data_IF_937732576692
#
_entry.id   IF_937732576692
#
_cell.length_a   1.000
_cell.length_b   1.000
_cell.length_c   1.000
_cell.angle_alpha   90.00
_cell.angle_beta   90.00
_cell.angle_gamma   90.00
#
_symmetry.space_group_name_H-M   'P 1'
#
loop_
_entity.id
_entity.type
_entity.pdbx_description
1 polymer ?
#
# COMPACT_ATOMS: atom_id res chain seq x y z
N UNK A 1 -22.72 -4.98 6.50
CA UNK A 1 -21.43 -4.79 6.97
C UNK A 1 -20.80 -4.96 8.29
N UNK A 2 -20.13 -5.66 9.02
CA UNK A 2 -19.57 -5.75 10.26
C UNK A 2 -18.09 -5.21 10.13
N UNK A 3 -17.76 -4.43 11.13
CA UNK A 3 -16.60 -3.94 11.40
C UNK A 3 -15.90 -4.33 12.54
N UNK A 4 -14.89 -5.23 13.21
CA UNK A 4 -14.39 -5.89 14.54
C UNK A 4 -12.83 -4.73 14.41
N UNK A 5 -12.85 -4.65 15.64
CA UNK A 5 -11.32 -3.85 16.44
C UNK A 5 -10.93 -4.89 16.82
N UNK A 6 -9.95 -5.65 16.99
CA UNK A 6 -8.99 -6.65 17.75
C UNK A 6 -7.77 -5.91 17.94
N UNK A 7 -7.69 -5.52 19.74
CA UNK A 7 -6.28 -5.01 20.13
C UNK A 7 -5.57 -5.33 21.51
N UNK A 8 -4.69 -6.13 21.63
CA UNK A 8 -3.85 -6.96 22.89
C UNK A 8 -3.00 -6.28 23.05
N UNK A 9 -1.81 -6.36 24.12
CA UNK A 9 -0.99 -5.78 25.03
C UNK A 9 0.14 -6.14 24.17
N UNK A 10 0.94 -5.46 23.25
CA UNK A 10 2.40 -6.19 22.71
C UNK A 10 1.68 -6.30 20.91
N UNK A 11 0.40 -6.50 20.55
CA UNK A 11 0.37 -7.13 19.36
C UNK A 11 -0.95 -5.50 18.74
N UNK A 12 -0.60 -5.64 17.07
CA UNK A 12 -0.85 -4.76 16.31
C UNK A 12 -2.55 -5.10 16.21
N UNK A 13 -3.04 -3.11 16.50
CA UNK A 13 -4.44 -3.00 16.28
C UNK A 13 -4.85 -4.02 14.88
N UNK A 14 -5.64 -4.99 15.01
CA UNK A 14 -6.60 -5.65 14.01
C UNK A 14 -7.98 -5.03 13.51
N UNK A 15 -8.06 -4.85 12.39
CA UNK A 15 -9.69 -4.75 11.84
C UNK A 15 -9.99 -5.54 11.01
N UNK A 16 -10.98 -5.97 11.15
CA UNK A 16 -11.59 -7.46 10.60
C UNK A 16 -13.06 -6.74 9.76
N UNK A 17 -13.05 -6.97 8.36
CA UNK A 17 -14.36 -6.77 7.96
C UNK A 17 -15.05 -7.58 7.32
N UNK A 18 -16.33 -7.93 7.59
CA UNK A 18 -17.10 -8.99 6.66
C UNK A 18 -18.47 -8.36 6.97
N UNK A 19 -19.24 -9.78 6.23
CA UNK A 19 -20.87 -9.30 6.02
C UNK A 19 -20.63 -8.13 4.89
N UNK A 20 -19.94 -8.08 3.61
CA UNK A 20 -20.15 -7.39 2.88
C UNK A 20 -21.43 -7.66 2.10
N UNK A 21 -21.58 -8.82 1.87
CA UNK A 21 -22.28 -9.26 0.95
C UNK A 21 -21.43 -9.84 -0.42
N UNK A 22 -21.85 -11.39 -0.85
CA UNK A 22 -21.56 -11.78 -2.38
C UNK A 22 -21.09 -10.89 -3.31
N UNK A 23 -22.24 -9.98 -3.68
CA UNK A 23 -22.53 -8.90 -4.80
C UNK A 23 -21.26 -7.50 -5.01
N UNK A 24 -20.80 -7.65 -3.48
CA UNK A 24 -19.76 -6.50 -3.35
C UNK A 24 -18.16 -6.85 -3.03
N UNK A 25 -17.48 -6.97 -3.45
CA UNK A 25 -15.98 -6.65 -4.23
C UNK A 25 -15.05 -6.16 -4.62
N UNK A 26 -15.47 -4.77 -4.08
CA UNK A 26 -14.96 -3.60 -3.84
C UNK A 26 -14.61 -2.97 -2.51
N UNK A 27 -13.65 -2.57 -1.65
CA UNK A 27 -13.45 -1.74 -0.66
C UNK A 27 -12.94 -0.98 -0.52
N UNK A 28 -12.93 0.46 -0.01
CA UNK A 28 -12.08 1.36 0.18
C UNK A 28 -11.93 2.09 1.48
N UNK A 29 -10.89 2.03 2.13
CA UNK A 29 -10.51 1.95 3.27
C UNK A 29 -9.82 3.29 3.55
N UNK A 30 -10.16 4.44 4.21
CA UNK A 30 -9.55 6.05 4.38
C UNK A 30 -9.17 5.85 5.61
N UNK A 31 -7.83 6.35 5.88
CA UNK A 31 -6.71 6.39 6.66
C UNK A 31 -6.73 8.08 6.81
N UNK A 32 -6.64 8.64 8.10
CA UNK A 32 -6.17 10.07 8.44
C UNK A 32 -5.03 10.18 8.13
N UNK A 33 -4.47 11.58 7.53
CA UNK A 33 -3.24 11.88 7.88
C UNK A 33 -2.93 13.42 7.60
N UNK A 34 -1.71 13.74 7.87
CA UNK A 34 -1.10 14.82 7.82
C UNK A 34 -0.99 15.53 6.10
N UNK A 35 -0.98 16.76 5.81
CA UNK A 35 -0.51 17.03 4.95
C UNK A 35 0.82 16.73 4.00
N UNK A 36 1.61 17.25 5.59
CA UNK A 36 3.14 16.86 5.78
C UNK A 36 3.92 15.20 5.81
N UNK A 37 3.16 14.27 6.11
CA UNK A 37 3.22 12.76 5.90
C UNK A 37 4.19 12.48 5.06
N UNK A 38 5.72 12.11 5.29
CA UNK A 38 6.11 10.80 4.64
C UNK A 38 5.76 9.72 4.86
N UNK A 39 5.53 8.90 3.39
CA UNK A 39 4.84 7.18 3.29
C UNK A 39 6.32 6.29 2.61
N UNK A 40 6.37 5.28 3.27
CA UNK A 40 7.38 4.35 2.89
C UNK A 40 7.10 2.80 2.47
N UNK A 41 7.48 2.70 2.07
CA UNK A 41 6.86 0.49 1.91
C UNK A 41 6.57 0.68 0.44
N UNK A 42 5.10 -0.20 0.45
CA UNK A 42 4.98 -0.36 -0.83
C UNK A 42 5.39 -1.96 -1.48
N UNK A 43 5.96 -2.36 -0.65
CA UNK A 43 7.17 -3.19 -1.56
C UNK A 43 8.54 -2.93 -1.44
N UNK A 44 8.68 -3.36 -2.83
CA UNK A 44 10.42 -2.96 -3.55
C UNK A 44 10.07 -1.94 -4.49
N UNK A 45 9.94 -0.21 -4.20
CA UNK A 45 9.92 0.61 -5.33
C UNK A 45 11.26 1.15 -5.58
N UNK A 46 11.15 1.32 -6.89
CA UNK A 46 12.32 2.08 -7.93
C UNK A 46 12.57 3.33 -8.37
N UNK A 47 11.56 4.17 -8.29
CA UNK A 47 11.30 5.58 -8.65
C UNK A 47 11.00 6.88 -7.72
N UNK A 48 10.27 6.53 -6.52
CA UNK A 48 10.36 6.94 -5.26
C UNK A 48 10.48 6.13 -4.16
N UNK A 49 11.26 6.53 -2.95
CA UNK A 49 11.36 6.36 -1.82
C UNK A 49 10.18 7.10 -0.50
N UNK A 50 9.88 7.87 -1.27
CA UNK A 50 8.41 8.71 -0.12
C UNK A 50 6.95 8.58 -0.84
N UNK A 51 6.71 7.93 -0.68
CA UNK A 51 5.55 7.34 -1.72
C UNK A 51 4.32 8.59 -1.68
N UNK A 52 4.46 9.91 -0.86
CA UNK A 52 3.19 10.45 -0.51
C UNK A 52 3.21 11.61 -2.24
N UNK A 53 1.60 11.40 -2.84
CA UNK A 53 1.31 12.91 -3.34
C UNK A 53 0.94 11.27 -4.82
N UNK A 54 1.28 10.34 -5.20
CA UNK A 54 0.95 9.32 -6.06
C UNK A 54 0.22 8.25 -5.41
N UNK A 55 -0.18 7.48 -6.58
CA UNK A 55 -0.74 6.13 -6.16
C UNK A 55 0.04 5.23 -6.71
N UNK A 56 0.09 3.79 -6.11
CA UNK A 56 0.79 2.66 -6.15
C UNK A 56 -0.50 1.05 -6.24
N UNK A 57 -0.35 0.80 -7.40
CA UNK A 57 -1.01 -0.38 -7.64
C UNK A 57 -0.26 -1.59 -7.43
N UNK A 58 -1.11 -2.35 -6.43
CA UNK A 58 -0.16 -3.76 -5.71
C UNK A 58 -0.52 -5.02 -6.12
N UNK A 59 0.36 -4.84 -7.32
CA UNK A 59 0.24 -5.93 -8.45
C UNK A 59 1.56 -6.00 -8.81
N UNK A 60 2.41 -7.41 -9.19
CA UNK A 60 3.30 -8.28 -9.35
C UNK A 60 3.02 -8.32 -10.95
N UNK A 61 4.21 -7.77 -11.64
CA UNK A 61 4.57 -7.82 -12.86
C UNK A 61 6.06 -7.25 -13.17
N UNK A 62 6.06 -7.15 -14.59
CA UNK A 62 7.49 -7.21 -15.08
C UNK A 62 8.19 -5.43 -14.24
N UNK A 63 8.43 -5.25 -14.07
CA UNK A 63 9.41 -4.10 -13.67
C UNK A 63 9.03 -3.23 -14.42
N UNK A 64 9.31 -2.92 -15.77
CA UNK A 64 9.76 -2.39 -17.25
C UNK A 64 11.11 -1.99 -17.53
N UNK A 65 11.15 -1.40 -19.08
CA UNK A 65 12.64 -0.86 -19.23
C UNK A 65 12.14 0.53 -19.31
N UNK A 66 13.10 1.30 -18.53
CA UNK A 66 12.60 3.11 -18.65
C UNK A 66 12.04 3.42 -17.61
N UNK A 67 10.48 2.70 -17.60
CA UNK A 67 9.83 3.29 -16.62
C UNK A 67 9.09 4.67 -16.38
N UNK A 68 9.30 5.46 -17.43
CA UNK A 68 9.54 6.62 -17.55
C UNK A 68 8.53 7.36 -18.73
N UNK A 69 7.15 7.48 -18.95
CA UNK A 69 6.55 7.90 -19.90
C UNK A 69 7.45 8.91 -21.50
N UNK A 70 8.18 10.10 -20.49
CA UNK A 70 8.76 11.05 -20.83
C UNK A 70 10.21 10.74 -21.85
N UNK A 71 10.40 9.52 -21.80
CA UNK A 71 11.80 8.69 -21.87
C UNK A 71 11.62 7.71 -23.02
N UNK A 72 12.45 8.66 -24.35
CA UNK A 72 12.69 7.54 -25.39
C UNK A 72 12.69 6.19 -25.60
N UNK A 73 13.47 5.43 -24.22
CA UNK A 73 13.58 4.39 -24.39
C UNK A 73 12.59 3.66 -23.92
N UNK A 74 11.81 4.54 -22.79
CA UNK A 74 9.49 3.86 -22.41
C UNK A 74 8.92 3.80 -23.65
N UNK A 75 9.33 5.10 -24.20
CA UNK A 75 8.08 4.84 -25.63
C UNK A 75 8.59 3.57 -26.53
N UNK A 76 10.09 3.41 -27.07
CA UNK A 76 9.94 2.38 -28.05
C UNK A 76 9.44 1.04 -27.29
N UNK A 77 10.16 0.62 -26.34
CA UNK A 77 9.39 -0.63 -25.78
C UNK A 77 7.90 -0.55 -25.04
N UNK A 78 7.33 0.14 -25.36
CA UNK A 78 5.82 0.43 -24.94
C UNK A 78 5.16 -0.08 -26.12
N UNK A 79 5.78 0.09 -27.21
CA UNK A 79 5.39 -0.82 -28.82
C UNK A 79 4.99 -1.80 -28.53
N UNK A 80 5.86 -2.59 -27.21
CA UNK A 80 5.60 -3.92 -26.83
C UNK A 80 5.25 -4.24 -25.61
N UNK A 81 4.39 -3.33 -24.75
CA UNK A 81 4.04 -3.26 -23.49
C UNK A 81 4.73 -3.52 -22.98
N UNK A 82 6.14 -3.36 -22.76
CA UNK A 82 7.25 -3.77 -21.59
C UNK A 82 7.84 -2.70 -20.81
N UNK A 83 7.46 -1.17 -21.25
CA UNK A 83 7.63 -0.10 -20.67
C UNK A 83 7.81 0.49 -19.29
N UNK A 84 6.83 0.35 -18.79
CA UNK A 84 6.59 -0.19 -17.41
C UNK A 84 5.83 1.11 -17.31
N UNK A 85 5.82 1.69 -15.72
CA UNK A 85 5.65 3.05 -15.02
C UNK A 85 5.99 3.23 -13.82
N UNK A 86 6.28 4.31 -13.09
CA UNK A 86 6.87 4.62 -11.51
C UNK A 86 6.38 3.71 -10.75
N UNK A 87 5.43 3.11 -10.92
CA UNK A 87 5.30 2.22 -9.57
C UNK A 87 5.16 0.57 -10.23
N UNK A 88 5.36 0.16 -11.39
CA UNK A 88 6.07 -0.99 -11.77
C UNK A 88 6.75 -2.26 -11.30
N UNK A 89 7.16 -2.76 -10.73
CA UNK A 89 7.52 -3.90 -10.01
C UNK A 89 7.17 -5.11 -9.70
N UNK A 90 8.44 -5.67 -9.56
CA UNK A 90 8.47 -7.49 -9.58
C UNK A 90 7.72 -7.94 -8.14
N UNK A 91 8.03 -6.69 -7.03
CA UNK A 91 7.68 -6.94 -5.55
C UNK A 91 6.86 -5.85 -4.62
N UNK A 92 5.45 -5.43 -5.31
CA UNK A 92 4.40 -4.71 -4.62
C UNK A 92 4.50 -5.39 -3.64
N UNK A 93 3.98 -4.95 -2.18
CA UNK A 93 3.48 -5.13 -0.77
C UNK A 93 2.01 -4.52 -0.35
N UNK A 94 1.09 -4.91 0.09
CA UNK A 94 0.02 -3.87 0.85
C UNK A 94 0.88 -3.29 1.72
N UNK A 95 2.23 -2.46 2.14
CA UNK A 95 2.17 -2.52 3.23
C UNK A 95 2.89 -0.91 3.49
N UNK A 96 2.73 0.15 4.16
CA UNK A 96 3.57 1.03 3.93
C UNK A 96 3.67 1.81 5.57
N UNK A 97 4.42 2.14 5.76
CA UNK A 97 4.80 3.23 6.79
C UNK A 97 5.00 4.40 6.46
N UNK A 98 4.40 5.37 7.66
CA UNK A 98 4.45 7.35 7.81
C UNK A 98 4.82 7.34 9.14
N UNK A 99 5.51 8.70 8.57
CA UNK A 99 6.58 9.71 9.48
C UNK A 99 5.64 10.12 10.69
N UNK A 100 4.26 9.70 11.00
CA UNK A 100 3.90 9.44 12.04
C UNK A 100 3.59 8.79 13.30
N UNK A 101 4.78 7.85 12.64
CA UNK A 101 5.33 6.31 13.24
C UNK A 101 4.42 5.40 13.53
N UNK A 102 3.35 4.70 12.71
CA UNK A 102 3.05 3.47 12.23
C UNK A 102 2.99 3.02 11.08
N UNK A 103 2.63 1.83 11.40
CA UNK A 103 2.75 1.29 9.83
C UNK A 103 1.18 0.50 9.58
N UNK A 104 0.81 -0.07 8.33
CA UNK A 104 -0.20 -0.25 7.90
C UNK A 104 0.03 -1.35 7.43
N UNK A 105 -0.57 -2.77 7.31
CA UNK A 105 -0.53 -3.80 6.80
C UNK A 105 -1.86 -4.63 6.17
N UNK A 106 -1.87 -5.18 4.94
CA UNK A 106 -3.29 -5.68 4.41
C UNK A 106 -2.68 -7.42 4.11
N UNK A 107 -2.69 -7.93 5.25
CA UNK A 107 -2.79 -9.74 5.11
C UNK A 107 -3.47 -10.28 3.86
N UNK A 108 -4.28 -9.96 2.92
CA UNK A 108 -4.60 -10.31 1.70
C UNK A 108 -3.46 -10.60 0.67
N UNK A 109 -3.70 -10.90 -0.08
CA UNK A 109 -3.19 -10.95 -1.70
C UNK A 109 -4.04 -10.18 -3.04
N UNK A 110 -5.17 -10.06 -2.80
CA UNK A 110 -5.91 -9.38 -3.73
C UNK A 110 -5.10 -8.09 -4.28
N UNK A 111 -5.79 -7.73 -5.17
CA UNK A 111 -5.09 -6.57 -6.30
C UNK A 111 -5.63 -5.27 -5.11
N UNK A 112 -4.71 -4.85 -4.94
CA UNK A 112 -5.53 -3.24 -4.01
C UNK A 112 -4.39 -1.57 -4.37
N UNK A 113 -4.30 -0.82 -4.11
CA UNK A 113 -4.21 0.36 -4.59
C UNK A 113 -3.89 1.08 -3.36
N UNK A 114 -2.69 1.68 -2.59
CA UNK A 114 -2.00 2.43 -2.17
C UNK A 114 -2.21 3.71 -2.66
N UNK A 115 -3.18 4.58 -2.39
CA UNK A 115 -3.34 5.76 -2.73
C UNK A 115 -2.67 6.96 -1.78
N UNK A 116 -1.79 8.01 -2.12
CA UNK A 116 -1.45 8.85 -1.36
C UNK A 116 -1.46 10.54 -1.87
N UNK A 117 -2.55 10.24 -2.34
CA UNK A 117 -2.45 11.76 -3.60
C UNK A 117 -3.22 12.57 -2.83
N UNK A 118 -4.20 12.06 -1.85
CA UNK A 118 -4.97 12.96 -1.02
C UNK A 118 -4.58 13.74 -0.11
N UNK A 119 -4.62 15.02 0.28
CA UNK A 119 -3.99 15.46 1.68
C UNK A 119 -4.30 14.95 3.20
N UNK A 120 -5.46 15.15 3.22
CA UNK A 120 -5.75 14.94 4.49
C UNK A 120 -5.96 13.27 5.23
N UNK A 121 -6.34 12.58 3.84
CA UNK A 121 -6.37 10.68 3.94
C UNK A 121 -5.04 9.71 3.27
N UNK A 122 -5.01 9.04 3.60
CA UNK A 122 -4.73 7.87 2.55
C UNK A 122 -5.85 7.04 2.04
N UNK A 123 -5.99 6.07 0.97
CA UNK A 123 -6.90 5.61 0.68
C UNK A 123 -5.97 4.17 0.42
N UNK A 124 -7.03 2.89 0.62
CA UNK A 124 -6.44 1.71 0.32
C UNK A 124 -7.66 0.75 -0.43
N UNK A 125 -7.86 1.00 -1.49
CA UNK A 125 -8.52 0.45 -2.53
C UNK A 125 -8.16 -0.85 -2.31
N UNK A 126 -9.72 -2.11 -1.86
CA UNK A 126 -9.19 -3.37 -2.33
C UNK A 126 -10.13 -4.37 -3.01
N UNK A 127 -9.53 -5.11 -4.12
CA UNK A 127 -10.60 -5.82 -4.64
C UNK A 127 -10.72 -7.32 -4.16
N UNK A 128 -11.89 -7.77 -3.64
CA UNK A 128 -12.25 -9.00 -3.08
C UNK A 128 -13.09 -8.72 -1.28
N UNK A 129 -12.57 -9.71 -0.95
CA UNK A 129 -12.67 -9.90 0.70
C UNK A 129 -11.71 -9.10 0.92
N UNK A 130 -11.72 -8.49 1.95
CA UNK A 130 -10.39 -7.33 2.57
C UNK A 130 -9.48 -8.24 3.42
N UNK A 131 -9.82 -9.54 3.74
CA UNK A 131 -8.97 -10.19 4.58
C UNK A 131 -9.03 -9.38 6.43
N UNK A 132 -7.94 -9.20 6.45
CA UNK A 132 -7.26 -8.47 8.11
C UNK A 132 -6.29 -7.40 7.90
N UNK A 133 -6.61 -6.26 7.83
CA UNK A 133 -5.49 -5.15 8.05
C UNK A 133 -5.03 -5.07 9.89
N UNK A 134 -3.97 -4.40 9.60
CA UNK A 134 -2.89 -4.83 10.85
C UNK A 134 -2.42 -3.15 10.71
N UNK A 135 -2.60 -2.34 12.03
CA UNK A 135 -1.61 -1.33 12.05
C UNK A 135 -1.21 -1.57 13.35
N UNK A 136 0.07 -0.78 13.87
CA UNK A 136 0.34 -0.69 14.78
C UNK A 136 1.67 0.66 15.02
N UNK A 137 2.01 0.66 16.05
CA UNK A 137 2.79 2.02 16.12
C UNK A 137 4.10 2.20 17.28
N UNK A 138 5.02 2.81 16.86
CA UNK A 138 6.42 2.63 17.84
C UNK A 138 6.78 4.02 18.02
N UNK A 139 7.92 4.04 18.18
CA UNK A 139 8.60 5.15 19.01
C UNK A 139 10.03 5.83 17.85
N UNK A 140 10.55 4.86 17.28
CA UNK A 140 11.31 4.98 16.12
C UNK A 140 10.75 3.89 14.72
N UNK A 141 11.78 4.76 13.36
CA UNK A 141 11.10 3.45 12.47
C UNK A 141 12.11 2.54 12.56
N UNK A 142 13.10 2.00 13.49
CA UNK A 142 13.80 0.51 13.63
C UNK A 142 12.79 0.02 14.61
N UNK A 143 12.11 0.58 15.42
CA UNK A 143 10.83 -0.26 16.09
C UNK A 143 10.19 -0.90 15.36
N UNK A 144 9.29 -0.10 14.41
CA UNK A 144 8.45 -0.18 13.68
C UNK A 144 8.77 -1.44 12.61
N UNK A 145 9.73 -0.98 12.01
CA UNK A 145 10.37 -2.14 11.13
C UNK A 145 10.38 -3.71 11.86
N UNK A 146 10.97 -3.71 13.27
CA UNK A 146 11.03 -4.84 14.27
C UNK A 146 9.69 -5.42 14.53
N UNK A 147 8.81 -4.79 14.43
CA UNK A 147 7.53 -4.71 14.69
C UNK A 147 6.27 -5.71 13.89
N UNK A 148 7.08 -5.67 12.76
CA UNK A 148 6.43 -6.02 11.02
C UNK A 148 6.76 -7.38 11.29
N UNK A 149 7.89 -8.33 11.57
CA UNK A 149 8.55 -8.74 11.32
C UNK A 149 8.05 -10.20 11.93
N UNK A 150 7.47 -9.91 13.71
CA UNK A 150 6.46 -11.10 13.47
C UNK A 150 5.22 -11.62 13.12
N UNK A 151 4.53 -10.93 12.03
CA UNK A 151 3.38 -10.86 11.69
C UNK A 151 3.64 -12.48 10.80
#
# INVERSE_FOLDING_TARGET
VSVHLGSEEGHPLTVDISDLGDQYDRLWVQIAAQPDDAIYGGGEQYSYLNLRGLQYPIWTREQGIGRNKSDIVTFVTDLRHSGGDYFTTYFPQPTFYSSQKYYFHHGGSNYAILDFGHRDFHEVFIQGKPGRLYFNTGNSFDELVTKLNPL
#
